data_IF_665565662144
#
_entry.id   IF_665565662144
#
_cell.length_a   1.000
_cell.length_b   1.000
_cell.length_c   1.000
_cell.angle_alpha   90.00
_cell.angle_beta   90.00
_cell.angle_gamma   90.00
#
_symmetry.space_group_name_H-M   'P 1'
#
loop_
_entity.id
_entity.type
_entity.pdbx_description
1 polymer ?
#
# COMPACT_ATOMS: atom_id res chain seq x y z
N UNK A 1 31.85 50.41 -38.15
CA UNK A 1 30.87 51.03 -39.48
C UNK A 1 32.42 51.92 -39.82
N UNK A 2 32.77 51.69 -40.91
CA UNK A 2 33.58 52.99 -42.12
C UNK A 2 32.14 53.85 -42.50
N UNK A 3 32.40 54.76 -42.33
CA UNK A 3 31.67 56.08 -42.52
C UNK A 3 31.37 56.36 -44.22
N UNK A 4 30.74 55.32 -45.20
CA UNK A 4 31.16 55.57 -46.58
C UNK A 4 30.13 56.73 -46.66
N UNK A 5 30.37 57.62 -47.69
CA UNK A 5 29.25 59.29 -47.96
C UNK A 5 28.65 58.70 -48.53
N UNK A 6 27.36 58.90 -47.53
CA UNK A 6 25.61 58.40 -48.07
C UNK A 6 25.81 59.15 -49.28
N UNK A 7 26.31 60.04 -50.41
CA UNK A 7 25.85 60.45 -52.00
C UNK A 7 26.27 59.37 -52.60
N UNK A 8 27.52 58.92 -52.15
CA UNK A 8 27.91 56.88 -53.14
C UNK A 8 27.06 56.32 -52.78
N UNK A 9 26.71 55.89 -51.76
CA UNK A 9 25.50 54.85 -51.15
C UNK A 9 24.65 55.32 -52.01
N UNK A 10 24.11 56.44 -52.14
CA UNK A 10 22.42 57.00 -52.89
C UNK A 10 22.95 56.36 -54.31
N UNK A 11 24.15 56.86 -55.17
CA UNK A 11 24.48 57.14 -56.31
C UNK A 11 24.04 55.51 -57.22
N UNK A 12 24.51 54.52 -55.95
CA UNK A 12 25.19 52.82 -56.09
C UNK A 12 23.32 52.74 -56.02
N UNK A 13 22.55 52.99 -55.33
CA UNK A 13 21.59 52.51 -55.34
C UNK A 13 20.78 52.85 -56.76
N UNK A 14 20.56 54.14 -56.94
CA UNK A 14 19.86 54.61 -58.00
C UNK A 14 20.53 53.87 -59.36
N UNK A 15 21.43 53.74 -59.11
CA UNK A 15 21.88 53.19 -60.55
C UNK A 15 21.38 51.84 -60.93
N UNK A 16 21.51 50.90 -59.65
CA UNK A 16 20.59 49.62 -59.45
C UNK A 16 19.34 49.54 -59.71
N UNK A 17 18.78 50.74 -59.30
CA UNK A 17 17.38 50.57 -59.65
C UNK A 17 16.85 51.26 -61.21
N UNK A 18 17.73 51.82 -61.46
CA UNK A 18 17.46 52.33 -62.97
C UNK A 18 17.71 51.13 -63.96
N UNK A 19 18.64 49.78 -63.33
CA UNK A 19 18.99 48.98 -64.52
C UNK A 19 17.30 48.40 -64.17
N UNK A 20 17.08 48.12 -63.21
CA UNK A 20 15.53 46.96 -62.88
C UNK A 20 14.51 47.72 -63.42
N UNK A 21 14.33 49.02 -63.60
CA UNK A 21 13.10 49.61 -64.11
C UNK A 21 13.09 50.40 -65.46
N UNK A 22 14.42 50.27 -66.23
CA UNK A 22 14.53 50.08 -68.02
C UNK A 22 14.64 48.98 -68.58
N UNK A 23 14.47 47.76 -68.06
CA UNK A 23 13.86 46.34 -68.74
C UNK A 23 12.47 46.47 -68.97
N UNK A 24 11.88 47.55 -68.16
CA UNK A 24 10.08 47.48 -67.88
C UNK A 24 9.97 48.45 -69.13
N UNK A 25 10.82 48.92 -70.01
CA UNK A 25 10.83 50.48 -71.14
C UNK A 25 10.18 51.39 -70.56
N UNK A 26 9.80 51.57 -69.29
CA UNK A 26 9.21 52.86 -68.41
C UNK A 26 10.15 54.28 -67.88
N UNK A 27 11.53 54.01 -68.48
CA UNK A 27 12.13 55.01 -68.50
C UNK A 27 12.84 55.44 -70.43
N UNK A 28 12.11 54.71 -70.84
CA UNK A 28 12.53 55.19 -72.41
C UNK A 28 12.26 56.79 -73.01
N UNK A 29 13.32 57.62 -72.99
CA UNK A 29 13.20 59.13 -74.06
C UNK A 29 13.22 59.96 -72.69
N UNK A 30 14.18 59.63 -71.47
CA UNK A 30 14.43 60.61 -70.37
C UNK A 30 15.78 60.88 -70.65
N UNK A 31 15.97 61.89 -69.71
CA UNK A 31 17.97 62.35 -70.00
C UNK A 31 18.34 61.53 -68.34
N UNK A 32 19.23 61.33 -68.51
CA UNK A 32 20.07 60.61 -67.15
C UNK A 32 19.77 60.90 -65.98
N UNK A 33 19.86 62.12 -65.61
CA UNK A 33 19.26 62.73 -64.25
C UNK A 33 17.70 62.27 -63.90
N UNK A 34 17.03 62.62 -65.06
CA UNK A 34 15.99 62.57 -64.84
C UNK A 34 15.13 61.39 -64.56
N UNK A 35 16.13 59.85 -65.38
CA UNK A 35 15.95 58.72 -65.06
C UNK A 35 16.24 58.24 -63.58
N UNK A 36 16.85 58.67 -63.34
CA UNK A 36 17.57 58.24 -61.41
C UNK A 36 16.41 58.87 -60.66
N UNK A 37 16.07 59.90 -61.18
CA UNK A 37 15.02 60.91 -60.00
C UNK A 37 13.51 59.74 -60.17
N UNK A 38 13.27 59.78 -61.90
CA UNK A 38 12.14 58.58 -61.65
C UNK A 38 11.84 57.31 -61.31
N UNK A 39 13.12 56.62 -61.68
CA UNK A 39 13.69 55.07 -61.29
C UNK A 39 13.41 54.84 -59.51
N UNK A 40 14.11 56.31 -58.34
CA UNK A 40 13.53 56.37 -57.41
C UNK A 40 11.81 56.50 -56.84
N UNK A 41 11.16 57.15 -57.58
CA UNK A 41 9.99 57.27 -57.58
C UNK A 41 9.19 56.08 -57.98
N UNK A 42 9.46 55.29 -59.03
CA UNK A 42 8.73 53.95 -59.29
C UNK A 42 8.92 52.89 -58.49
N UNK A 43 10.45 52.80 -57.67
CA UNK A 43 10.74 52.00 -56.89
C UNK A 43 10.24 52.35 -55.23
N UNK A 44 9.53 54.10 -55.28
CA UNK A 44 9.08 54.13 -53.63
C UNK A 44 7.39 53.92 -54.30
N UNK A 45 6.64 53.77 -55.31
CA UNK A 45 6.07 53.62 -55.52
C UNK A 45 5.13 52.19 -55.69
N UNK A 46 6.57 51.29 -56.14
CA UNK A 46 6.53 49.87 -56.06
C UNK A 46 6.09 49.24 -54.58
N UNK A 47 7.24 49.84 -54.01
CA UNK A 47 7.40 49.10 -53.11
C UNK A 47 5.83 49.55 -51.98
N UNK A 48 5.00 51.07 -52.17
CA UNK A 48 4.33 51.25 -51.58
C UNK A 48 2.85 50.86 -52.04
N UNK A 49 2.97 50.11 -53.74
CA UNK A 49 1.88 49.22 -53.91
C UNK A 49 2.12 47.44 -53.48
N UNK A 50 2.97 47.36 -53.27
CA UNK A 50 3.68 46.38 -52.70
C UNK A 50 3.37 45.78 -51.39
N UNK A 51 3.55 46.78 -50.31
CA UNK A 51 2.95 46.94 -49.05
C UNK A 51 1.38 47.13 -48.83
N UNK A 52 0.89 48.03 -49.94
CA UNK A 52 -0.56 47.89 -50.00
C UNK A 52 -1.16 46.83 -51.03
N UNK A 53 -0.64 45.84 -51.58
CA UNK A 53 -0.94 44.49 -52.20
C UNK A 53 -0.61 42.94 -51.21
N UNK A 54 0.36 43.49 -49.98
CA UNK A 54 0.71 42.27 -48.95
C UNK A 54 -0.04 43.10 -47.77
N UNK A 55 -0.61 44.45 -47.70
CA UNK A 55 -2.07 44.29 -46.62
C UNK A 55 -3.45 43.96 -47.33
N UNK A 56 -3.29 43.15 -47.57
CA UNK A 56 -5.07 42.41 -47.91
C UNK A 56 -6.21 42.69 -46.82
N UNK A 57 -5.96 44.14 -46.49
CA UNK A 57 -6.92 44.14 -45.39
C UNK A 57 -7.38 45.72 -45.24
N UNK A 58 -8.26 46.33 -46.06
CA UNK A 58 -8.72 47.89 -45.88
C UNK A 58 -9.57 48.00 -44.93
N UNK A 59 -9.39 47.30 -43.90
CA UNK A 59 -10.18 47.62 -42.79
C UNK A 59 -9.11 48.09 -41.49
N UNK A 60 -9.89 49.27 -40.99
CA UNK A 60 -9.58 49.70 -39.50
C UNK A 60 -9.58 48.23 -38.53
N UNK A 61 -7.86 48.02 -38.29
CA UNK A 61 -7.80 46.60 -37.48
C UNK A 61 -7.06 45.34 -38.22
N UNK A 62 -6.89 45.47 -39.39
CA UNK A 62 -6.15 45.01 -39.69
C UNK A 62 -4.64 44.45 -39.19
N UNK A 63 -4.49 44.27 -38.35
CA UNK A 63 -3.15 43.54 -37.46
C UNK A 63 -2.37 42.65 -38.67
N UNK A 64 -0.72 43.15 -38.39
CA UNK A 64 0.16 42.70 -38.62
C UNK A 64 0.23 41.15 -37.78
N UNK A 65 0.41 40.05 -38.13
CA UNK A 65 0.68 38.94 -37.36
C UNK A 65 2.41 38.84 -36.74
N UNK A 66 1.91 39.82 -35.67
CA UNK A 66 3.13 39.68 -34.79
C UNK A 66 2.78 38.67 -34.04
N UNK A 67 2.96 37.40 -34.18
CA UNK A 67 2.87 36.21 -33.42
C UNK A 67 3.97 35.99 -32.54
N UNK A 68 3.51 36.96 -31.37
CA UNK A 68 4.46 37.02 -30.29
C UNK A 68 4.29 35.49 -29.60
N UNK A 69 5.62 34.43 -30.17
CA UNK A 69 5.60 33.18 -29.28
C UNK A 69 6.16 33.50 -27.84
N UNK A 70 5.55 32.90 -27.07
CA UNK A 70 5.30 32.93 -26.00
C UNK A 70 6.34 31.71 -25.35
N UNK A 71 7.23 31.27 -24.24
CA UNK A 71 8.09 30.29 -23.94
C UNK A 71 6.90 28.79 -23.65
N UNK A 72 7.88 27.58 -23.93
CA UNK A 72 6.98 26.20 -23.42
C UNK A 72 7.31 26.46 -22.54
N UNK A 73 5.98 25.75 -21.85
CA UNK A 73 5.97 25.53 -19.98
C UNK A 73 5.84 23.59 -20.63
N UNK A 74 7.14 22.79 -19.68
CA UNK A 74 6.27 21.68 -19.13
C UNK A 74 6.09 21.40 -18.06
N UNK A 75 5.01 20.35 -18.08
CA UNK A 75 4.57 19.65 -16.89
C UNK A 75 5.01 18.62 -16.04
N UNK A 76 6.26 18.73 -14.72
CA UNK A 76 6.46 18.24 -14.23
C UNK A 76 6.03 17.44 -13.56
N UNK A 77 6.61 16.08 -13.68
CA UNK A 77 6.03 14.65 -12.61
C UNK A 77 6.46 15.32 -11.26
N UNK A 78 5.92 14.74 -10.09
CA UNK A 78 5.99 14.70 -8.64
C UNK A 78 7.36 13.86 -8.59
N UNK A 79 8.06 14.18 -7.66
CA UNK A 79 8.74 13.14 -7.15
C UNK A 79 8.11 12.60 -6.16
N UNK A 80 8.45 10.83 -6.12
CA UNK A 80 7.57 9.93 -4.89
C UNK A 80 9.20 9.43 -4.61
N UNK A 81 9.21 9.18 -2.55
CA UNK A 81 9.75 8.57 -2.08
C UNK A 81 9.68 7.15 -1.64
N UNK A 82 9.22 6.44 -2.43
CA UNK A 82 9.00 5.02 -2.01
C UNK A 82 10.08 4.35 -1.82
N UNK A 83 10.91 4.67 -2.65
CA UNK A 83 12.83 4.02 -2.77
C UNK A 83 13.22 3.97 -1.31
N UNK A 84 12.29 5.16 -0.49
CA UNK A 84 13.32 5.59 0.75
C UNK A 84 12.62 4.98 1.79
N UNK A 85 11.55 4.23 1.87
CA UNK A 85 10.91 3.70 3.03
C UNK A 85 11.11 2.13 2.31
N UNK A 86 11.86 1.44 1.40
CA UNK A 86 11.61 -0.30 1.33
C UNK A 86 13.23 -0.15 1.42
N UNK A 87 13.57 -1.36 1.65
CA UNK A 87 14.63 -2.38 1.51
C UNK A 87 14.93 -2.85 -0.06
N UNK A 88 15.77 -2.49 -0.82
CA UNK A 88 15.81 -3.66 -1.94
C UNK A 88 16.72 -4.74 -1.96
N UNK A 89 16.44 -5.97 -2.16
CA UNK A 89 16.84 -6.65 -2.57
C UNK A 89 17.55 -6.85 -4.53
N UNK A 90 18.60 -6.61 -4.88
CA UNK A 90 19.16 -6.48 -6.13
C UNK A 90 18.79 -8.26 -6.42
N UNK A 91 18.41 -8.47 -7.78
CA UNK A 91 17.90 -9.66 -7.81
C UNK A 91 18.97 -9.93 -9.60
N UNK A 92 19.87 -11.00 -9.04
CA UNK A 92 20.88 -11.52 -9.72
C UNK A 92 20.30 -12.61 -11.18
N UNK A 93 18.93 -12.55 -10.78
CA UNK A 93 18.18 -14.10 -11.45
C UNK A 93 16.87 -13.56 -11.38
N UNK A 94 16.14 -13.70 -12.83
CA UNK A 94 14.74 -13.30 -12.96
C UNK A 94 13.62 -14.02 -11.85
N UNK A 95 14.30 -15.23 -11.00
CA UNK A 95 12.82 -16.13 -10.42
C UNK A 95 14.40 -15.70 -8.60
N UNK A 96 13.68 -16.20 -8.32
CA UNK A 96 14.49 -16.46 -5.94
C UNK A 96 13.99 -16.73 -5.13
N UNK A 97 14.47 -17.54 -4.35
CA UNK A 97 13.67 -18.64 -3.19
C UNK A 97 14.12 -17.55 -1.87
N UNK A 98 13.00 -17.34 -0.99
CA UNK A 98 13.50 -16.57 0.53
C UNK A 98 12.89 -17.56 1.34
N UNK A 99 13.50 -17.95 1.65
CA UNK A 99 13.79 -19.01 3.21
C UNK A 99 13.83 -18.59 4.66
N UNK A 100 12.80 -18.84 5.33
CA UNK A 100 12.21 -18.02 6.63
C UNK A 100 12.21 -19.20 7.61
N UNK A 101 12.60 -18.84 8.80
CA UNK A 101 12.07 -20.13 9.94
C UNK A 101 10.79 -19.63 10.42
N UNK A 102 9.98 -20.50 10.81
CA UNK A 102 8.72 -20.36 11.33
C UNK A 102 8.78 -21.66 12.90
N UNK A 103 8.16 -20.67 13.57
CA UNK A 103 8.57 -21.49 15.03
C UNK A 103 6.84 -22.08 15.48
N UNK A 104 6.97 -23.17 15.73
CA UNK A 104 5.41 -23.59 15.69
C UNK A 104 5.35 -24.34 17.33
N UNK A 105 4.38 -24.74 17.75
CA UNK A 105 3.66 -25.07 18.74
C UNK A 105 3.84 -26.59 18.69
N UNK A 106 4.46 -27.33 19.76
CA UNK A 106 4.84 -28.55 19.59
C UNK A 106 3.65 -29.49 20.46
N UNK A 107 3.26 -29.15 21.33
CA UNK A 107 2.25 -29.62 22.26
C UNK A 107 1.61 -28.99 21.93
N UNK A 108 0.13 -29.81 22.01
CA UNK A 108 -1.27 -29.18 22.97
C UNK A 108 -1.19 -28.72 24.33
N UNK A 109 -1.25 -27.66 24.70
CA UNK A 109 -1.22 -27.00 25.80
C UNK A 109 -2.07 -25.96 25.96
N UNK A 110 -3.27 -25.78 26.97
CA UNK A 110 -4.46 -24.38 27.14
C UNK A 110 -5.03 -24.83 25.64
N UNK A 111 -5.26 -23.12 25.21
CA UNK A 111 -5.47 -22.26 23.82
C UNK A 111 -4.91 -23.22 22.91
N UNK A 112 -3.40 -23.80 22.99
CA UNK A 112 -2.80 -23.62 21.72
C UNK A 112 -2.65 -25.37 20.95
N UNK A 113 -2.58 -25.39 19.82
CA UNK A 113 -2.32 -26.70 19.04
C UNK A 113 -1.27 -26.86 18.27
N UNK A 114 -1.07 -28.17 18.38
CA UNK A 114 0.43 -28.42 17.67
C UNK A 114 0.48 -27.86 16.14
N UNK A 115 1.45 -27.24 15.29
CA UNK A 115 1.36 -26.85 14.52
C UNK A 115 0.84 -25.30 14.19
N UNK A 116 0.60 -24.94 15.32
CA UNK A 116 0.15 -23.63 14.95
C UNK A 116 1.55 -22.29 15.62
N UNK A 117 1.24 -21.37 14.66
CA UNK A 117 2.55 -20.57 14.57
C UNK A 117 2.41 -19.75 15.83
N UNK A 118 3.64 -19.87 16.70
CA UNK A 118 3.62 -18.75 18.08
C UNK A 118 3.86 -17.61 17.83
N UNK A 119 3.54 -16.93 16.46
CA UNK A 119 3.98 -15.60 16.26
C UNK A 119 2.25 -15.35 16.10
N UNK A 120 1.70 -16.15 15.58
CA UNK A 120 0.23 -15.49 15.34
C UNK A 120 -0.19 -16.42 13.26
N UNK A 121 -1.20 -15.88 13.67
CA UNK A 121 -1.91 -16.46 12.14
C UNK A 121 -1.62 -15.90 10.77
N UNK A 122 -1.10 -16.23 9.69
CA UNK A 122 -0.38 -15.57 8.68
C UNK A 122 -1.71 -14.73 7.92
N UNK A 123 -3.17 -15.41 7.94
CA UNK A 123 -4.43 -14.75 7.65
C UNK A 123 -4.25 -15.07 6.32
N UNK A 124 -4.88 -14.11 5.22
CA UNK A 124 -4.42 -14.05 3.69
C UNK A 124 -3.15 -13.90 3.43
N UNK A 125 -2.15 -13.34 3.96
CA UNK A 125 -1.02 -12.41 3.86
C UNK A 125 -0.27 -14.11 3.80
N UNK A 126 0.43 -14.55 2.41
CA UNK A 126 1.57 -15.33 2.96
C UNK A 126 3.13 -14.67 3.34
N UNK A 127 3.61 -15.84 3.35
CA UNK A 127 5.05 -15.75 3.72
C UNK A 127 5.22 -15.49 5.34
N UNK A 128 4.35 -16.00 6.13
CA UNK A 128 5.51 -16.20 7.71
C UNK A 128 5.03 -14.57 8.27
N UNK A 129 4.18 -13.22 7.73
CA UNK A 129 3.53 -12.23 7.99
C UNK A 129 2.33 -12.67 8.58
N UNK A 130 2.08 -11.90 9.32
CA UNK A 130 0.53 -11.69 10.23
C UNK A 130 -0.20 -11.23 9.36
N UNK A 131 -1.31 -10.87 9.09
CA UNK A 131 -2.35 -10.16 8.23
C UNK A 131 -3.46 -9.63 9.09
N UNK A 132 -3.54 -10.46 10.29
CA UNK A 132 -4.52 -10.25 11.24
C UNK A 132 -3.90 -10.64 12.80
N UNK A 133 -4.32 -9.69 14.25
CA UNK A 133 -3.47 -10.14 15.11
C UNK A 133 -4.58 -11.33 15.97
N UNK A 134 -4.29 -12.65 14.98
CA UNK A 134 -5.07 -13.40 15.81
C UNK A 134 -3.93 -14.65 16.26
N UNK A 135 -4.60 -15.98 17.02
CA UNK A 135 -3.45 -16.59 17.43
C UNK A 135 -2.47 -16.67 18.15
N UNK A 136 -0.93 -17.32 17.92
CA UNK A 136 -0.30 -17.32 18.67
C UNK A 136 -0.52 -16.33 20.28
N UNK A 137 0.18 -15.28 20.34
CA UNK A 137 0.09 -14.34 21.64
C UNK A 137 -1.35 -13.39 21.58
N UNK A 138 -1.81 -13.42 20.33
CA UNK A 138 -2.81 -12.63 19.94
C UNK A 138 -3.95 -13.24 20.25
N UNK A 139 -5.02 -12.61 21.27
CA UNK A 139 -6.31 -12.56 22.12
C UNK A 139 -6.69 -12.75 23.28
N UNK A 140 -8.05 -13.01 24.00
CA UNK A 140 -7.81 -12.70 25.05
C UNK A 140 -7.46 -14.48 25.75
N UNK A 141 -6.85 -14.51 26.76
CA UNK A 141 -6.23 -16.04 27.51
C UNK A 141 -5.55 -16.98 26.67
N UNK A 142 -5.03 -15.77 25.83
CA UNK A 142 -3.66 -16.62 24.77
C UNK A 142 -2.36 -16.89 25.40
N UNK A 143 -2.60 -16.31 26.51
CA UNK A 143 -1.42 -16.62 27.58
C UNK A 143 -1.50 -18.03 28.47
N UNK A 144 -0.51 -18.82 29.07
CA UNK A 144 -0.62 -20.00 30.02
C UNK A 144 -0.15 -21.18 29.21
N UNK A 145 0.35 -20.86 27.62
CA UNK A 145 1.37 -22.32 27.20
C UNK A 145 2.40 -22.72 28.18
N UNK A 146 3.38 -22.15 28.84
CA UNK A 146 4.16 -22.63 29.70
C UNK A 146 3.54 -23.14 30.71
N UNK A 147 2.16 -22.87 31.91
CA UNK A 147 1.90 -23.32 32.61
C UNK A 147 1.13 -24.72 32.52
N UNK A 148 1.02 -25.43 33.59
CA UNK A 148 0.59 -26.99 33.82
C UNK A 148 -0.95 -26.53 33.78
N UNK A 149 -1.58 -26.98 32.76
CA UNK A 149 -2.77 -27.28 32.62
C UNK A 149 -3.77 -28.60 32.83
N UNK A 150 -4.61 -28.28 34.16
CA UNK A 150 -5.55 -29.84 34.26
C UNK A 150 -6.63 -29.29 34.30
N UNK A 151 -7.67 -30.40 34.35
CA UNK A 151 -8.98 -30.07 33.98
C UNK A 151 -9.74 -30.95 34.76
N UNK A 152 -11.16 -30.17 35.01
CA UNK A 152 -12.05 -30.53 36.27
C UNK A 152 -13.53 -30.45 35.44
N UNK A 153 -14.48 -31.73 35.46
CA UNK A 153 -15.47 -32.09 35.08
C UNK A 153 -16.10 -31.30 36.03
N UNK A 154 -17.11 -30.71 35.63
CA UNK A 154 -18.38 -30.04 36.05
C UNK A 154 -19.61 -30.43 35.96
N UNK A 155 -20.25 -31.41 37.44
CA UNK A 155 -21.33 -32.25 37.11
C UNK A 155 -22.75 -31.00 37.01
N UNK A 156 -23.89 -31.39 36.10
CA UNK A 156 -25.07 -30.52 36.13
C UNK A 156 -25.73 -29.65 36.77
N UNK A 157 -25.58 -30.57 38.32
CA UNK A 157 -25.81 -30.11 39.36
C UNK A 157 -25.07 -28.67 40.39
N UNK A 158 -24.15 -28.44 39.79
CA UNK A 158 -22.74 -27.76 40.15
C UNK A 158 -22.63 -26.85 39.81
N UNK A 159 -23.09 -26.80 38.15
CA UNK A 159 -23.15 -25.54 37.48
C UNK A 159 -24.72 -24.56 37.55
N UNK A 160 -24.67 -23.51 36.54
CA UNK A 160 -25.72 -22.55 36.95
C UNK A 160 -25.24 -21.39 35.44
N UNK A 161 -26.43 -21.37 34.66
CA UNK A 161 -26.57 -21.01 33.37
C UNK A 161 -27.65 -19.78 33.47
N UNK A 162 -26.95 -18.82 32.35
CA UNK A 162 -28.07 -17.73 32.31
C UNK A 162 -27.29 -17.23 30.80
N UNK A 163 -28.87 -16.95 30.16
CA UNK A 163 -28.24 -15.18 29.14
C UNK A 163 -27.06 -14.41 29.66
N UNK A 164 -26.33 -14.09 28.85
CA UNK A 164 -25.26 -12.80 29.14
C UNK A 164 -25.93 -11.41 28.50
N UNK A 165 -25.93 -10.61 29.53
CA UNK A 165 -26.37 -9.55 29.03
C UNK A 165 -25.18 -8.31 28.19
N UNK A 166 -25.77 -7.22 27.93
CA UNK A 166 -25.19 -6.16 27.16
C UNK A 166 -24.41 -5.61 28.03
N UNK A 167 -24.11 -5.50 29.27
CA UNK A 167 -23.66 -5.19 30.38
C UNK A 167 -22.26 -6.18 30.05
N UNK A 168 -22.63 -7.35 30.11
CA UNK A 168 -21.42 -8.18 30.50
C UNK A 168 -20.67 -8.52 29.42
N UNK A 169 -20.98 -8.40 28.20
CA UNK A 169 -20.08 -8.10 27.04
C UNK A 169 -19.37 -6.77 26.38
N UNK A 170 -19.46 -6.12 27.54
CA UNK A 170 -18.72 -4.77 27.81
C UNK A 170 -19.17 -3.90 26.38
N UNK A 171 -20.87 -4.21 26.25
CA UNK A 171 -21.53 -2.98 25.06
C UNK A 171 -20.84 -3.18 23.95
N UNK A 172 -19.80 -4.63 23.88
CA UNK A 172 -19.63 -4.81 22.17
C UNK A 172 -20.59 -5.14 21.11
N UNK A 173 -20.52 -4.08 20.26
CA UNK A 173 -21.42 -3.86 18.92
C UNK A 173 -21.73 -5.11 18.23
N UNK A 174 -20.14 -6.19 18.28
CA UNK A 174 -20.23 -7.07 16.99
C UNK A 174 -20.99 -8.24 17.95
N UNK A 175 -21.08 -8.38 19.12
CA UNK A 175 -21.73 -9.60 20.52
C UNK A 175 -23.42 -9.27 20.44
N UNK A 176 -23.29 -7.77 19.73
CA UNK A 176 -24.88 -7.51 20.23
C UNK A 176 -26.07 -8.19 19.76
N UNK A 177 -25.57 -8.73 18.09
CA UNK A 177 -26.71 -9.65 17.65
C UNK A 177 -26.84 -11.60 18.29
N UNK A 178 -25.68 -11.72 18.93
CA UNK A 178 -25.51 -12.68 20.08
C UNK A 178 -26.10 -12.76 21.06
N UNK A 179 -26.02 -11.62 21.52
CA UNK A 179 -26.79 -10.96 22.78
C UNK A 179 -28.27 -11.50 22.94
N UNK A 180 -28.22 -11.09 22.20
CA UNK A 180 -30.22 -10.92 22.06
C UNK A 180 -30.77 -12.38 20.91
N UNK A 181 -29.95 -12.53 20.47
CA UNK A 181 -30.36 -14.34 20.40
C UNK A 181 -30.46 -15.41 21.29
N UNK A 182 -29.75 -15.08 22.30
CA UNK A 182 -29.31 -15.49 23.53
C UNK A 182 -28.32 -16.83 23.61
N UNK A 183 -27.58 -16.46 22.32
CA UNK A 183 -26.48 -17.73 22.12
C UNK A 183 -25.14 -17.31 23.03
N UNK A 184 -25.06 -16.44 24.14
CA UNK A 184 -23.98 -16.09 24.41
C UNK A 184 -24.10 -16.47 25.83
N UNK A 185 -24.41 -17.64 26.79
CA UNK A 185 -24.38 -17.75 28.15
C UNK A 185 -22.75 -17.54 28.94
N UNK A 186 -23.98 -17.61 30.52
CA UNK A 186 -23.22 -17.08 31.87
C UNK A 186 -23.23 -18.51 32.47
N UNK A 187 -21.77 -19.38 32.10
CA UNK A 187 -21.84 -20.66 33.15
C UNK A 187 -21.31 -19.47 34.71
N UNK A 188 -21.99 -20.37 35.09
CA UNK A 188 -21.17 -19.94 37.18
C UNK A 188 -21.14 -21.65 37.19
N UNK A 189 -19.56 -21.53 38.37
CA UNK A 189 -19.32 -22.94 38.74
C UNK A 189 -18.88 -21.95 40.32
N UNK A 190 -18.93 -22.97 41.23
CA UNK A 190 -17.96 -22.55 42.51
C UNK A 190 -16.66 -22.89 42.50
N UNK A 191 -15.63 -22.07 43.15
CA UNK A 191 -14.08 -22.37 42.74
C UNK A 191 -13.94 -23.67 43.37
N UNK A 192 -15.42 -24.17 44.45
CA UNK A 192 -14.18 -25.62 45.14
C UNK A 192 -15.16 -27.27 44.20
N UNK A 193 -15.86 -26.42 43.29
CA UNK A 193 -16.24 -27.48 42.07
C UNK A 193 -14.72 -27.83 40.88
N UNK A 194 -14.35 -27.11 40.84
CA UNK A 194 -13.12 -27.10 40.03
C UNK A 194 -11.63 -27.71 40.12
N UNK A 195 -10.98 -26.83 41.38
CA UNK A 195 -10.10 -27.37 41.76
C UNK A 195 -9.54 -25.69 43.18
N UNK A 196 -8.88 -26.45 43.74
CA UNK A 196 -8.17 -25.72 45.05
C UNK A 196 -6.64 -24.96 44.45
N UNK A 197 -6.35 -25.20 43.26
CA UNK A 197 -5.27 -25.14 42.60
C UNK A 197 -5.41 -24.17 41.15
N UNK A 198 -7.04 -23.93 40.86
CA UNK A 198 -7.24 -23.43 40.25
C UNK A 198 -6.91 -21.77 39.68
N UNK A 199 -6.29 -21.23 39.15
CA UNK A 199 -5.57 -20.18 38.91
C UNK A 199 -6.30 -18.83 39.16
N UNK A 200 -7.43 -18.16 39.42
CA UNK A 200 -8.57 -17.15 39.52
C UNK A 200 -7.92 -16.11 38.92
N UNK A 201 -6.37 -15.44 39.18
CA UNK A 201 -6.02 -14.76 38.19
C UNK A 201 -5.97 -14.68 36.48
N UNK A 202 -5.65 -15.93 36.62
CA UNK A 202 -5.82 -16.35 35.31
C UNK A 202 -6.53 -16.96 34.40
N UNK A 203 -7.85 -16.25 34.88
CA UNK A 203 -8.91 -17.28 34.17
C UNK A 203 -9.67 -16.78 32.88
N UNK A 204 -8.50 -16.09 31.95
CA UNK A 204 -9.18 -15.40 31.10
C UNK A 204 -8.41 -17.10 29.92
N UNK A 205 -6.93 -17.45 30.55
CA UNK A 205 -6.51 -18.27 30.15
C UNK A 205 -7.46 -19.88 30.09
N UNK A 206 -8.50 -19.74 30.81
CA UNK A 206 -9.23 -21.40 31.07
C UNK A 206 -10.10 -20.88 29.56
N UNK A 207 -10.21 -22.53 29.74
CA UNK A 207 -11.20 -22.76 28.06
C UNK A 207 -12.18 -23.65 28.92
N UNK A 208 -13.98 -23.66 28.25
CA UNK A 208 -14.41 -24.35 29.06
C UNK A 208 -15.03 -25.24 27.33
N UNK A 209 -15.34 -26.43 27.85
CA UNK A 209 -15.73 -27.56 26.83
C UNK A 209 -16.66 -28.56 26.92
N UNK A 210 -17.52 -28.54 26.02
CA UNK A 210 -18.61 -29.50 26.77
C UNK A 210 -19.56 -29.42 25.29
N UNK A 211 -20.86 -31.37 25.43
CA UNK A 211 -21.40 -31.24 24.07
C UNK A 211 -22.38 -29.79 23.74
N UNK A 212 -22.67 -29.33 24.67
CA UNK A 212 -23.58 -27.80 24.73
C UNK A 212 -22.85 -26.59 24.14
N UNK A 213 -21.82 -26.78 24.09
CA UNK A 213 -21.14 -25.49 23.99
C UNK A 213 -20.46 -25.80 22.31
N UNK A 214 -20.82 -24.73 21.74
CA UNK A 214 -20.36 -24.41 20.12
C UNK A 214 -18.96 -24.26 19.70
N UNK A 215 -17.94 -24.69 20.74
CA UNK A 215 -16.56 -24.10 20.37
C UNK A 215 -16.31 -22.64 21.06
N UNK A 216 -17.10 -21.57 21.25
CA UNK A 216 -16.64 -20.35 21.09
C UNK A 216 -16.75 -20.07 22.79
N UNK A 217 -15.46 -19.46 22.94
CA UNK A 217 -15.02 -18.77 24.15
C UNK A 217 -14.75 -17.71 24.31
N UNK A 218 -15.86 -16.69 25.20
CA UNK A 218 -15.47 -15.42 25.22
C UNK A 218 -14.64 -14.67 26.45
N UNK A 219 -13.13 -15.08 26.57
CA UNK A 219 -12.65 -15.61 27.61
C UNK A 219 -12.58 -14.06 28.57
N UNK A 220 -12.49 -13.15 27.10
CA UNK A 220 -12.09 -11.43 27.65
C UNK A 220 -13.17 -11.25 28.76
N UNK A 221 -14.37 -11.73 28.97
CA UNK A 221 -15.37 -11.65 29.92
C UNK A 221 -15.44 -12.10 31.44
N UNK A 222 -14.56 -13.71 31.20
CA UNK A 222 -14.67 -14.50 32.36
C UNK A 222 -14.20 -13.53 32.84
N UNK A 223 -14.78 -13.97 34.69
CA UNK A 223 -14.65 -13.14 35.68
C UNK A 223 -15.09 -14.20 37.25
N UNK A 224 -13.96 -13.68 38.05
CA UNK A 224 -14.37 -14.14 39.49
C UNK A 224 -15.34 -13.29 40.47
N UNK A 225 -15.62 -13.96 40.39
CA UNK A 225 -17.30 -12.86 41.95
C UNK A 225 -17.12 -13.90 43.37
N UNK A 226 -16.37 -13.54 43.94
CA UNK A 226 -16.46 -14.04 45.21
C UNK A 226 -16.09 -15.45 45.19
N UNK A 227 -16.93 -16.62 45.51
CA UNK A 227 -16.59 -17.92 45.61
C UNK A 227 -16.52 -18.80 43.97
N UNK A 228 -17.21 -17.87 43.28
CA UNK A 228 -17.32 -18.37 41.52
C UNK A 228 -16.46 -17.96 40.90
N UNK A 229 -16.54 -18.96 39.86
CA UNK A 229 -15.75 -18.23 38.89
C UNK A 229 -16.66 -18.14 37.62
N UNK A 230 -16.88 -17.37 36.53
CA UNK A 230 -18.18 -17.43 35.90
C UNK A 230 -17.63 -17.04 34.51
N UNK A 231 -17.52 -17.98 33.68
CA UNK A 231 -17.52 -17.90 32.21
C UNK A 231 -18.63 -17.97 31.13
N UNK A 232 -18.39 -17.41 30.08
CA UNK A 232 -18.99 -16.75 29.12
C UNK A 232 -18.63 -17.67 28.13
N UNK A 233 -19.73 -18.63 27.07
CA UNK A 233 -19.83 -19.45 26.63
C UNK A 233 -20.38 -19.55 25.33
N UNK A 234 -20.44 -19.20 23.75
CA UNK A 234 -21.02 -19.87 23.17
C UNK A 234 -22.02 -21.31 22.80
N UNK A 235 -23.11 -21.03 22.72
CA UNK A 235 -24.22 -22.65 22.88
C UNK A 235 -25.33 -21.84 21.96
N UNK A 236 -25.81 -22.79 21.39
CA UNK A 236 -27.27 -22.43 20.63
C UNK A 236 -28.29 -22.55 21.54
N UNK A 237 -28.75 -22.87 22.72
CA UNK A 237 -29.52 -22.52 23.53
C UNK A 237 -29.17 -22.77 25.35
N UNK A 238 -29.42 -22.08 26.49
CA UNK A 238 -29.27 -22.76 27.93
C UNK A 238 -29.23 -23.68 27.73
N UNK A 239 -28.12 -24.68 28.11
CA UNK A 239 -28.38 -25.85 28.46
C UNK A 239 -27.52 -26.77 29.73
N UNK A 240 -28.98 -27.30 30.19
CA UNK A 240 -27.85 -27.77 32.06
C UNK A 240 -27.98 -29.08 31.44
N UNK A 241 -28.00 -30.01 30.43
CA UNK A 241 -28.36 -31.19 30.09
C UNK A 241 -27.07 -32.09 29.86
N UNK A 242 -25.70 -31.93 30.10
CA UNK A 242 -24.77 -32.03 29.96
C UNK A 242 -23.26 -31.77 31.14
N UNK A 243 -22.62 -32.40 31.32
CA UNK A 243 -21.69 -32.35 32.04
C UNK A 243 -20.19 -31.01 31.60
N UNK A 244 -19.59 -30.36 31.78
CA UNK A 244 -19.01 -29.41 30.95
C UNK A 244 -17.27 -29.82 31.71
N UNK A 245 -16.33 -29.63 31.13
CA UNK A 245 -15.18 -29.67 31.20
C UNK A 245 -14.62 -28.54 31.35
N UNK A 246 -13.78 -27.97 32.07
CA UNK A 246 -13.20 -27.10 32.40
C UNK A 246 -11.66 -26.97 32.23
N UNK A 247 -10.88 -26.92 31.18
CA UNK A 247 -9.28 -26.81 31.51
C UNK A 247 -8.47 -25.24 32.10
N UNK A 248 -8.02 -25.58 32.38
CA UNK A 248 -7.79 -24.43 33.60
C UNK A 248 -5.95 -24.35 34.38
N UNK A 249 -5.52 -23.19 34.01
CA UNK A 249 -4.52 -22.96 34.71
C UNK A 249 -3.85 -23.18 36.00
N UNK A 250 -3.10 -24.13 36.22
CA UNK A 250 -2.70 -24.87 37.62
C UNK A 250 -1.50 -23.47 38.43
N UNK A 251 -1.67 -23.00 39.42
CA UNK A 251 -0.67 -22.09 40.57
C UNK A 251 -0.08 -23.08 41.22
N UNK A 252 1.08 -22.97 41.10
CA UNK A 252 1.69 -23.35 41.99
C UNK A 252 2.15 -23.01 43.43
N UNK A 253 1.87 -24.21 44.51
CA UNK A 253 1.64 -23.74 45.85
C UNK A 253 3.40 -23.39 46.29
N UNK A 254 3.72 -22.10 47.44
CA UNK A 254 4.69 -21.58 47.73
C UNK A 254 5.36 -22.43 48.17
N UNK A 255 5.25 -23.75 48.66
CA UNK A 255 6.27 -23.97 48.97
C UNK A 255 6.53 -25.92 48.66
N UNK A 256 5.75 -25.65 47.28
CA UNK A 256 5.78 -27.11 46.28
C UNK A 256 6.52 -26.90 45.19
N UNK A 257 7.30 -25.72 44.60
CA UNK A 257 7.84 -25.06 43.96
C UNK A 257 8.70 -26.27 43.30
N UNK A 258 8.30 -27.62 43.24
CA UNK A 258 9.38 -28.80 42.70
C UNK A 258 9.22 -28.90 40.72
N UNK A 259 10.22 -29.29 40.26
CA UNK A 259 10.12 -29.45 38.91
C UNK A 259 8.82 -29.69 38.70
N UNK A 260 7.78 -28.66 37.87
CA UNK A 260 6.64 -28.68 37.83
C UNK A 260 5.61 -29.67 37.86
N UNK A 261 5.29 -29.68 39.22
CA UNK A 261 4.88 -30.88 39.93
C UNK A 261 4.87 -32.34 40.05
N UNK A 262 6.32 -32.72 39.97
CA UNK A 262 6.37 -33.94 39.05
C UNK A 262 6.25 -35.11 39.97
N UNK A 263 5.13 -35.98 39.74
CA UNK A 263 4.47 -36.91 40.81
C UNK A 263 5.42 -37.83 40.79
N UNK A 264 6.89 -38.22 40.06
CA UNK A 264 7.87 -39.23 40.99
C UNK A 264 9.43 -38.88 40.80
N UNK A 265 10.29 -39.63 40.86
CA UNK A 265 11.63 -39.36 40.79
C UNK A 265 12.24 -40.82 39.98
N UNK A 266 11.47 -41.20 39.80
CA UNK A 266 11.44 -42.18 38.91
C UNK A 266 11.71 -42.92 37.55
N UNK A 267 13.07 -42.94 36.45
CA UNK A 267 12.93 -43.16 35.43
C UNK A 267 12.77 -41.66 34.41
N UNK A 268 13.29 -41.23 34.14
CA UNK A 268 13.01 -39.98 33.00
C UNK A 268 12.36 -38.59 33.47
N UNK A 269 12.72 -38.17 34.44
CA UNK A 269 11.68 -37.04 34.67
C UNK A 269 10.73 -36.28 33.57
N UNK A 270 11.84 -36.17 32.32
CA UNK A 270 11.48 -35.06 30.94
C UNK A 270 10.24 -35.88 30.31
N UNK A 271 9.91 -37.20 30.50
CA UNK A 271 8.59 -37.77 29.96
C UNK A 271 7.89 -38.30 30.79
N UNK A 272 7.38 -37.88 32.16
CA UNK A 272 6.87 -37.85 32.80
C UNK A 272 6.19 -35.81 33.06
N UNK A 273 6.68 -35.17 32.96
CA UNK A 273 6.48 -33.73 32.84
C UNK A 273 6.10 -33.66 31.47
N UNK A 274 5.22 -33.26 30.86
CA UNK A 274 4.17 -32.80 29.65
C UNK A 274 4.70 -31.36 29.97
N UNK A 275 6.05 -31.11 29.75
CA UNK A 275 6.49 -29.52 29.11
C UNK A 275 6.14 -29.76 27.72
N UNK A 276 5.54 -28.49 27.54
CA UNK A 276 5.13 -28.37 26.28
C UNK A 276 6.38 -27.92 25.35
N UNK A 277 6.30 -28.01 24.22
CA UNK A 277 7.40 -27.85 23.46
C UNK A 277 7.49 -26.60 22.50
N UNK A 278 8.72 -26.30 21.43
CA UNK A 278 8.47 -25.36 20.30
C UNK A 278 9.12 -26.06 19.55
N UNK A 279 8.49 -26.78 18.05
CA UNK A 279 9.12 -26.91 17.16
C UNK A 279 9.63 -25.80 16.45
N UNK A 280 10.32 -25.90 15.26
CA UNK A 280 10.68 -24.86 14.04
C UNK A 280 10.69 -26.00 12.83
N UNK A 281 10.10 -25.38 11.79
CA UNK A 281 9.94 -25.35 10.49
C UNK A 281 10.97 -24.51 9.42
N UNK A 282 11.44 -25.07 8.55
CA UNK A 282 11.64 -23.98 7.75
C UNK A 282 11.01 -23.99 6.62
N UNK A 283 10.41 -22.52 5.90
CA UNK A 283 9.78 -22.32 4.59
C UNK A 283 9.86 -21.39 3.84
N UNK A 284 9.60 -21.81 2.63
CA UNK A 284 10.04 -21.22 1.39
C UNK A 284 9.17 -19.86 0.22
N UNK A 285 9.46 -19.07 0.06
CA UNK A 285 8.69 -18.46 -0.75
C UNK A 285 9.37 -17.99 -2.50
N UNK A 286 8.65 -18.49 -3.26
CA UNK A 286 8.97 -17.94 -4.70
C UNK A 286 8.81 -16.51 -4.74
N UNK A 287 9.85 -15.64 -5.46
CA UNK A 287 9.75 -14.50 -5.85
C UNK A 287 10.02 -14.58 -7.25
N UNK A 288 9.20 -13.75 -8.06
CA UNK A 288 10.00 -13.61 -9.62
C UNK A 288 9.31 -12.69 -10.13
N UNK A 289 10.36 -12.11 -10.93
CA UNK A 289 9.99 -10.67 -11.24
C UNK A 289 8.92 -10.43 -12.55
N UNK A 290 8.27 -9.23 -12.28
CA UNK A 290 7.46 -8.57 -13.43
C UNK A 290 7.90 -8.20 -14.67
N UNK A 291 7.20 -8.14 -16.00
CA UNK A 291 8.04 -6.56 -16.61
C UNK A 291 6.90 -5.83 -16.98
N UNK A 292 7.57 -4.73 -16.86
CA UNK A 292 6.88 -3.23 -17.72
C UNK A 292 7.22 -2.90 -19.14
N UNK A 293 6.36 -2.50 -19.69
CA UNK A 293 6.90 -2.30 -21.21
C UNK A 293 5.93 -1.23 -21.73
N UNK A 294 6.27 -0.20 -22.06
CA UNK A 294 5.60 0.89 -22.79
C UNK A 294 6.45 1.21 -24.35
N UNK A 295 5.43 2.47 -25.27
CA UNK A 295 5.60 2.11 -26.92
C UNK A 295 5.18 3.22 -27.08
N UNK A 296 6.52 4.11 -27.52
CA UNK A 296 5.81 5.97 -28.07
C UNK A 296 5.73 5.19 -29.32
N UNK A 297 4.90 6.02 -30.39
CA UNK A 297 4.89 6.29 -31.82
C UNK A 297 5.02 7.64 -32.42
N UNK A 298 5.79 8.41 -33.02
CA UNK A 298 5.55 9.34 -33.63
C UNK A 298 6.00 9.67 -35.05
N UNK A 299 5.00 10.24 -35.79
CA UNK A 299 5.80 10.31 -37.21
C UNK A 299 6.52 11.10 -37.94
N UNK A 300 7.78 10.43 -39.16
CA UNK A 300 8.67 11.45 -39.17
C UNK A 300 8.19 13.03 -39.73
N UNK A 301 7.34 13.07 -39.99
CA UNK A 301 6.40 14.27 -40.31
C UNK A 301 6.36 15.53 -39.01
N UNK A 302 6.01 14.95 -37.75
CA UNK A 302 5.84 15.40 -36.27
C UNK A 302 6.96 15.97 -36.11
N UNK A 303 8.43 14.73 -36.10
CA UNK A 303 9.56 14.95 -35.28
C UNK A 303 9.89 16.61 -36.08
N UNK A 304 9.93 16.57 -37.76
CA UNK A 304 10.21 17.50 -38.44
C UNK A 304 9.83 18.68 -38.26
N UNK A 305 8.37 18.68 -37.95
CA UNK A 305 7.67 20.34 -37.43
C UNK A 305 7.87 20.86 -35.82
N UNK A 306 8.25 19.88 -35.42
CA UNK A 306 8.60 19.57 -33.80
C UNK A 306 9.59 20.80 -34.10
N UNK A 307 11.13 19.97 -34.60
CA UNK A 307 12.28 20.66 -34.47
C UNK A 307 12.29 21.92 -35.21
N UNK A 308 11.74 22.04 -36.53
CA UNK A 308 11.56 23.18 -37.39
C UNK A 308 10.95 24.74 -36.49
N UNK A 309 9.45 24.42 -35.69
CA UNK A 309 9.10 25.27 -34.60
C UNK A 309 9.26 25.52 -33.40
N UNK A 310 9.68 24.67 -32.42
CA UNK A 310 10.15 24.79 -31.28
C UNK A 310 11.63 23.84 -31.10
N UNK A 311 12.58 23.57 -31.62
CA UNK A 311 13.75 23.31 -31.78
C UNK A 311 13.98 22.03 -30.76
N UNK A 312 12.91 20.79 -30.32
CA UNK A 312 12.86 19.87 -29.66
C UNK A 312 12.96 18.47 -30.89
N UNK A 313 13.82 18.05 -29.98
CA UNK A 313 13.71 16.49 -30.30
C UNK A 313 12.71 15.76 -29.99
N UNK A 314 11.69 15.69 -30.83
CA UNK A 314 10.65 14.35 -30.38
C UNK A 314 11.24 13.08 -29.50
N UNK A 315 11.88 12.45 -30.35
CA UNK A 315 12.47 11.12 -30.07
C UNK A 315 13.31 10.84 -28.75
N UNK A 316 14.18 12.10 -28.13
CA UNK A 316 14.37 12.68 -26.97
C UNK A 316 13.77 12.43 -25.85
N UNK A 317 12.39 13.34 -26.47
CA UNK A 317 11.71 13.78 -25.23
C UNK A 317 10.18 12.70 -24.76
N UNK A 318 10.09 11.92 -25.89
CA UNK A 318 8.97 10.62 -25.63
C UNK A 318 10.10 9.62 -24.72
N UNK A 319 11.25 9.55 -24.95
CA UNK A 319 11.62 8.70 -24.65
C UNK A 319 12.34 9.01 -23.29
N UNK A 320 12.40 10.12 -22.91
CA UNK A 320 12.14 10.39 -21.30
C UNK A 320 10.87 10.48 -20.34
N UNK A 321 10.27 10.47 -20.99
CA UNK A 321 8.77 10.45 -20.60
C UNK A 321 8.25 9.00 -20.31
N UNK A 322 8.54 8.35 -20.97
CA UNK A 322 8.45 6.86 -20.87
C UNK A 322 9.18 6.24 -19.89
N UNK A 323 10.52 6.89 -19.34
CA UNK A 323 10.82 6.06 -18.57
C UNK A 323 10.55 6.86 -16.70
N UNK A 324 10.28 7.75 -16.96
CA UNK A 324 9.85 8.64 -15.85
C UNK A 324 8.49 8.00 -15.43
N UNK A 325 7.64 7.98 -16.72
CA UNK A 325 6.34 7.29 -16.16
C UNK A 325 6.43 5.76 -15.38
N UNK A 326 7.25 4.87 -16.68
CA UNK A 326 7.70 3.51 -15.84
C UNK A 326 8.09 3.69 -14.51
N UNK A 327 8.90 4.79 -14.28
CA UNK A 327 9.76 4.96 -13.12
C UNK A 327 8.37 5.17 -11.91
N UNK A 328 7.57 6.22 -12.02
CA UNK A 328 6.84 6.74 -11.49
C UNK A 328 5.66 5.52 -10.72
N UNK A 329 5.57 5.30 -12.01
CA UNK A 329 4.21 3.47 -12.23
C UNK A 329 4.93 2.85 -10.92
N UNK A 330 6.01 2.31 -10.99
CA UNK A 330 6.50 1.15 -9.99
C UNK A 330 6.89 2.01 -8.73
N UNK A 331 7.36 3.33 -8.66
CA UNK A 331 7.59 3.74 -7.07
C UNK A 331 5.93 4.32 -6.63
N UNK A 332 4.69 4.16 -7.46
CA UNK A 332 3.12 3.94 -6.72
C UNK A 332 3.11 2.23 -6.43
N UNK A 333 3.63 1.62 -6.86
CA UNK A 333 3.08 -0.01 -6.60
C UNK A 333 3.69 -0.32 -5.53
N UNK A 334 5.20 0.56 -5.41
CA UNK A 334 5.31 0.01 -3.76
C UNK A 334 4.79 0.58 -2.21
#
# INVERSE_FOLDING_TARGET
MEGKNPQSVMLAETRQLKGKWEQTGLLEGLNEKEQGAMSVLLENQAKQLLDEASSTGTAANSEEWSGVALPLVRRIFGEIASKEFVSVQPMNLPSGLVFYLDFKYGTENGKKFVGESLFGNSGSLGSGRTGEAAGGLYGSGEFAYSINEDTATVSTSNQTWASASHADVGFDGALSASVEAGDIQKLTVAKSNISATADGDAISSFNVTGVDINGANYSQFNKVDGDNFIFFVGTTAAVDANNVVIEFSHIPVDYNRGDFEASGMDQNPETDLSIPEVDLELKSEAIVAKTRKLKAVWTPELAQDLNAYHSIDAEAELTSMLSDYISLEIDLEI
#
